data_IF_499840608353
#
_entry.id   IF_499840608353
#
_cell.length_a   1.000
_cell.length_b   1.000
_cell.length_c   1.000
_cell.angle_alpha   90.00
_cell.angle_beta   90.00
_cell.angle_gamma   90.00
#
_symmetry.space_group_name_H-M   'P 1'
#
loop_
_entity.id
_entity.type
_entity.pdbx_description
1 polymer ?
#
# COMPACT_ATOMS: atom_id res chain seq x y z
N UNK A 1 0.72 25.00 -1.52
CA UNK A 1 0.54 22.98 -2.10
C UNK A 1 1.60 22.46 -0.71
N UNK A 2 0.35 21.71 -0.41
CA UNK A 2 0.45 20.78 0.97
C UNK A 2 1.52 20.04 0.61
N UNK A 3 1.90 19.95 2.20
CA UNK A 3 3.40 18.56 1.88
C UNK A 3 2.44 17.00 2.29
N UNK A 4 3.19 16.56 1.06
CA UNK A 4 2.57 14.56 0.91
C UNK A 4 2.95 14.42 2.53
N UNK A 5 2.79 13.78 3.31
CA UNK A 5 3.04 13.05 4.23
C UNK A 5 3.13 11.38 4.13
N UNK A 6 4.24 11.00 4.20
CA UNK A 6 4.16 9.14 4.05
C UNK A 6 4.24 8.91 5.08
N UNK A 7 4.28 7.22 5.01
CA UNK A 7 3.89 6.42 5.52
C UNK A 7 5.08 6.08 6.08
N UNK A 8 5.83 5.85 7.81
CA UNK A 8 7.33 5.57 8.17
C UNK A 8 7.11 3.85 8.39
N UNK A 9 8.71 3.33 8.35
CA UNK A 9 8.00 1.71 8.45
C UNK A 9 7.88 1.47 9.83
N UNK A 10 7.90 2.02 11.04
CA UNK A 10 7.16 1.85 12.35
C UNK A 10 5.72 2.11 12.24
N UNK A 11 5.66 3.02 11.38
CA UNK A 11 3.94 2.76 11.08
C UNK A 11 3.32 1.63 10.18
N UNK A 12 4.00 0.86 9.10
CA UNK A 12 3.47 0.50 8.51
C UNK A 12 4.06 -1.28 9.17
N UNK A 13 4.64 -1.43 10.27
CA UNK A 13 4.78 -2.36 11.22
C UNK A 13 4.02 -2.56 12.01
N UNK A 14 3.04 -1.06 12.42
CA UNK A 14 2.05 -1.21 13.19
C UNK A 14 0.78 -1.77 12.73
N UNK A 15 0.47 -1.15 11.68
CA UNK A 15 -0.53 -1.81 11.14
C UNK A 15 -0.57 -3.13 10.79
N UNK A 16 0.47 -3.35 10.51
CA UNK A 16 0.77 -5.32 10.42
C UNK A 16 -0.07 -6.13 11.43
N UNK A 17 0.78 -5.46 12.63
CA UNK A 17 0.48 -6.25 13.74
C UNK A 17 -0.83 -5.92 14.24
N UNK A 18 -1.43 -4.69 14.09
CA UNK A 18 -2.34 -4.64 14.29
C UNK A 18 -4.05 -5.46 13.69
N UNK A 19 -3.72 -5.65 12.46
CA UNK A 19 -4.18 -6.69 11.47
C UNK A 19 -3.94 -7.91 12.26
N UNK A 20 -3.26 -8.30 12.10
CA UNK A 20 -2.54 -9.62 12.75
C UNK A 20 -3.54 -10.05 13.81
N UNK A 21 -3.50 -8.46 14.83
CA UNK A 21 -4.18 -9.11 16.61
C UNK A 21 -5.75 -9.01 16.34
N UNK A 22 -6.27 -8.42 15.17
CA UNK A 22 -7.86 -8.21 14.69
C UNK A 22 -8.37 -9.52 14.02
N UNK A 23 -7.66 -9.67 12.93
CA UNK A 23 -7.98 -10.80 12.66
C UNK A 23 -7.61 -12.60 12.10
N UNK A 24 -5.90 -12.50 12.83
CA UNK A 24 -5.45 -13.61 13.05
C UNK A 24 -4.12 -13.80 13.51
N UNK A 25 -4.83 -13.60 15.39
CA UNK A 25 -4.33 -13.36 16.22
C UNK A 25 -3.35 -14.66 16.65
N UNK A 26 -3.29 -15.82 16.43
CA UNK A 26 -2.37 -17.30 16.22
C UNK A 26 -1.25 -16.69 15.12
N UNK A 27 -1.49 -16.43 14.24
CA UNK A 27 -0.40 -16.32 13.15
C UNK A 27 1.30 -15.11 13.63
N UNK A 28 2.04 -15.95 12.93
CA UNK A 28 3.40 -15.21 13.71
C UNK A 28 3.40 -13.59 13.14
N UNK A 29 3.77 -12.53 14.17
CA UNK A 29 3.79 -11.43 13.50
C UNK A 29 5.57 -10.87 13.41
N UNK A 30 5.82 -9.82 12.48
CA UNK A 30 6.85 -9.33 12.46
C UNK A 30 7.33 -9.21 11.27
N UNK A 31 8.45 -8.51 11.11
CA UNK A 31 9.36 -8.32 9.15
C UNK A 31 10.08 -9.29 9.58
N UNK A 32 9.86 -10.09 8.06
CA UNK A 32 10.55 -10.89 7.34
C UNK A 32 11.73 -11.03 6.98
N UNK A 33 11.73 -9.65 5.98
CA UNK A 33 12.91 -8.72 4.96
C UNK A 33 12.62 -7.66 5.39
N UNK A 34 13.48 -6.59 6.14
CA UNK A 34 14.04 -5.03 6.59
C UNK A 34 14.52 -4.33 4.95
N UNK A 35 14.99 -5.15 4.29
CA UNK A 35 15.14 -4.49 3.14
C UNK A 35 13.92 -4.50 2.17
N UNK A 36 13.39 -5.25 1.88
CA UNK A 36 11.83 -5.39 1.34
C UNK A 36 11.06 -4.22 1.90
N UNK A 37 10.85 -4.39 3.11
CA UNK A 37 10.36 -3.25 3.96
C UNK A 37 10.49 -1.74 3.74
N UNK A 38 11.95 -1.18 3.90
CA UNK A 38 12.12 0.00 3.56
C UNK A 38 11.69 0.33 2.03
N UNK A 39 12.45 -0.72 1.18
CA UNK A 39 12.34 -0.55 -0.38
C UNK A 39 10.90 0.05 -0.68
N UNK A 40 9.85 -0.43 0.02
CA UNK A 40 8.23 -0.17 -0.18
C UNK A 40 7.91 0.89 0.27
N UNK A 41 8.45 1.13 1.56
CA UNK A 41 7.95 2.23 2.17
C UNK A 41 8.45 3.57 1.73
N UNK A 42 9.96 3.69 1.10
CA UNK A 42 11.09 4.77 0.07
C UNK A 42 10.20 4.95 -0.87
N UNK A 43 10.03 3.78 -1.53
CA UNK A 43 8.97 3.99 -3.20
C UNK A 43 8.49 5.30 -3.37
N UNK A 44 7.17 5.50 -2.68
CA UNK A 44 6.91 6.62 -3.13
C UNK A 44 7.47 7.92 -3.09
N UNK A 45 8.44 7.83 -2.36
CA UNK A 45 9.14 9.29 -2.45
C UNK A 45 10.87 9.33 -3.75
N UNK A 46 10.30 7.90 -4.09
CA UNK A 46 11.59 8.24 -5.37
C UNK A 46 11.84 9.61 -6.36
N UNK A 47 12.72 9.96 -6.57
CA UNK A 47 12.75 11.11 -8.15
C UNK A 47 14.03 11.05 -9.04
N UNK A 48 14.03 11.35 -9.96
CA UNK A 48 14.96 11.13 -11.05
C UNK A 48 15.18 12.51 -11.52
N UNK A 49 16.38 12.66 -11.67
CA UNK A 49 16.61 13.86 -12.86
C UNK A 49 16.25 15.10 -11.89
N UNK A 50 15.92 14.98 -10.58
CA UNK A 50 15.72 16.23 -9.88
C UNK A 50 13.83 16.26 -9.90
N UNK A 51 13.63 15.38 -10.33
CA UNK A 51 12.01 15.60 -10.53
C UNK A 51 11.28 13.83 -9.47
N UNK A 52 10.03 14.00 -8.93
CA UNK A 52 9.32 13.01 -8.62
C UNK A 52 9.22 11.50 -9.52
N UNK A 53 9.26 10.79 -8.68
CA UNK A 53 8.96 9.56 -10.20
C UNK A 53 7.61 9.37 -9.90
N UNK A 54 6.96 9.66 -9.46
CA UNK A 54 5.53 9.73 -8.45
C UNK A 54 4.83 10.57 -8.40
N UNK A 55 4.47 11.66 -9.41
CA UNK A 55 4.38 13.17 -9.37
C UNK A 55 2.75 13.07 -8.28
N UNK A 56 1.43 12.28 -8.62
CA UNK A 56 0.72 12.63 -8.31
C UNK A 56 0.57 11.60 -6.75
N UNK A 57 -0.43 12.24 -6.16
CA UNK A 57 -0.85 11.10 -4.66
C UNK A 57 -1.36 9.86 -5.16
N UNK A 58 -1.88 9.27 -6.02
CA UNK A 58 -2.69 8.08 -6.36
C UNK A 58 -1.25 7.71 -6.93
N UNK A 59 -0.14 8.33 -8.16
CA UNK A 59 0.59 7.24 -8.24
C UNK A 59 2.07 7.23 -6.83
N UNK A 60 1.89 7.81 -5.84
CA UNK A 60 2.67 7.56 -4.72
C UNK A 60 1.87 6.38 -4.14
N UNK A 61 0.30 6.61 -3.82
CA UNK A 61 0.22 5.31 -3.33
C UNK A 61 -0.28 3.86 -4.31
N UNK A 62 -0.39 4.01 -5.28
CA UNK A 62 -0.09 2.92 -6.23
C UNK A 62 1.86 2.32 -5.78
N UNK A 63 2.44 3.55 -5.90
CA UNK A 63 3.59 2.90 -5.49
C UNK A 63 3.97 2.12 -4.25
N UNK A 64 3.64 2.39 -3.31
CA UNK A 64 3.93 1.92 -1.92
C UNK A 64 2.83 0.65 -2.27
N UNK A 65 1.44 0.27 -2.30
CA UNK A 65 0.50 -0.89 -2.21
C UNK A 65 0.85 -1.69 -3.13
N UNK A 66 1.50 -1.40 -4.44
CA UNK A 66 2.26 -2.65 -5.04
C UNK A 66 3.44 -3.18 -4.53
N UNK A 67 4.15 -2.61 -3.92
CA UNK A 67 5.16 -2.45 -3.44
C UNK A 67 4.89 -3.44 -2.11
N UNK A 68 4.12 -3.21 -1.60
CA UNK A 68 3.44 -3.81 -0.07
C UNK A 68 3.48 -5.46 -0.38
N UNK A 69 2.42 -5.17 -1.69
CA UNK A 69 1.81 -6.64 -2.05
C UNK A 69 2.73 -7.55 -2.41
N UNK A 70 3.39 -7.25 -3.13
CA UNK A 70 4.53 -7.98 -4.13
C UNK A 70 6.02 -8.38 -3.16
N UNK A 71 6.12 -7.36 -2.84
CA UNK A 71 7.39 -8.04 -1.49
C UNK A 71 7.51 -8.82 -0.26
N UNK A 72 6.06 -8.94 0.06
CA UNK A 72 5.80 -9.83 0.67
C UNK A 72 6.97 -9.89 2.19
N UNK A 73 7.09 -8.55 2.82
CA UNK A 73 8.03 -8.02 3.39
C UNK A 73 7.88 -8.79 5.30
N UNK A 74 6.70 -9.23 5.60
CA UNK A 74 5.81 -9.80 6.72
C UNK A 74 6.13 -10.85 6.79
N UNK A 75 6.22 -12.06 8.07
CA UNK A 75 5.80 -13.66 8.01
C UNK A 75 4.17 -13.56 7.60
N UNK A 76 3.01 -12.51 7.71
CA UNK A 76 1.92 -12.57 7.51
C UNK A 76 1.28 -11.59 7.09
N UNK A 77 -0.40 -11.80 6.87
CA UNK A 77 -1.19 -10.48 6.49
C UNK A 77 -0.85 -9.63 5.68
N UNK A 78 0.37 -9.86 4.50
CA UNK A 78 0.71 -8.66 3.84
C UNK A 78 -0.35 -8.25 3.05
N UNK A 79 -1.07 -8.76 2.37
CA UNK A 79 -2.29 -8.49 1.54
C UNK A 79 -2.87 -7.16 2.73
N UNK A 80 -3.60 -7.66 3.78
CA UNK A 80 -4.40 -7.11 4.84
C UNK A 80 -3.71 -5.12 4.96
N UNK A 81 -2.02 -5.82 5.40
CA UNK A 81 -0.95 -4.90 5.29
C UNK A 81 -0.83 -4.20 4.16
N UNK A 82 -0.91 -4.09 3.62
CA UNK A 82 -0.71 -3.76 2.13
C UNK A 82 -1.95 -2.32 2.06
N UNK A 83 -3.62 -3.08 2.19
CA UNK A 83 -4.66 -2.40 2.09
C UNK A 83 -4.92 -1.12 3.43
N UNK A 84 -4.70 -1.85 4.47
CA UNK A 84 -4.54 -0.94 5.17
C UNK A 84 -3.67 -0.03 5.23
N UNK A 85 -1.92 0.22 4.86
CA UNK A 85 -1.43 1.01 4.58
C UNK A 85 -1.77 2.02 2.88
N UNK A 86 -2.72 1.79 2.04
CA UNK A 86 -3.55 2.44 1.15
C UNK A 86 -3.66 3.27 2.21
N UNK A 87 -5.23 2.58 2.49
CA UNK A 87 -6.11 3.52 3.36
C UNK A 87 -5.64 4.67 4.24
N UNK A 88 -4.11 4.38 4.87
CA UNK A 88 -3.81 5.69 6.16
C UNK A 88 -3.12 6.24 5.18
N UNK A 89 -2.10 5.71 4.06
CA UNK A 89 -1.41 6.51 3.08
C UNK A 89 -2.51 8.07 2.61
N UNK A 90 -3.60 7.33 2.22
CA UNK A 90 -4.93 8.56 1.68
C UNK A 90 -5.54 9.08 2.62
N UNK A 91 -5.81 9.06 3.64
CA UNK A 91 -6.61 9.36 4.55
C UNK A 91 -5.76 10.30 5.45
N UNK A 92 -4.55 10.56 5.54
CA UNK A 92 -3.47 11.25 5.98
C UNK A 92 -2.79 12.85 5.26
N UNK A 93 -3.14 12.37 4.27
CA UNK A 93 -2.99 13.29 2.95
C UNK A 93 -4.49 13.77 2.45
N UNK A 94 -5.81 13.66 3.39
CA UNK A 94 -7.13 14.11 2.72
C UNK A 94 -7.38 13.55 1.81
N UNK A 95 -7.57 12.27 1.48
CA UNK A 95 -7.98 11.42 0.23
C UNK A 95 -8.84 10.58 1.46
N UNK A 96 -9.79 10.12 0.47
CA UNK A 96 -10.66 8.63 1.59
C UNK A 96 -10.74 8.06 0.59
N UNK A 97 -10.29 6.66 0.69
CA UNK A 97 -10.38 5.04 0.22
C UNK A 97 -11.83 4.75 0.10
N UNK A 98 -12.85 4.88 -0.47
CA UNK A 98 -14.24 3.99 -0.35
C UNK A 98 -14.48 3.05 -1.24
N UNK A 99 -13.54 2.03 -1.23
CA UNK A 99 -13.69 0.80 -2.04
C UNK A 99 -14.43 -0.25 -0.73
N UNK A 100 -15.39 -1.18 -1.29
CA UNK A 100 -15.91 -2.06 -0.85
C UNK A 100 -14.51 -2.91 -0.14
N UNK A 101 -14.57 -3.42 0.96
CA UNK A 101 -13.56 -4.37 1.24
C UNK A 101 -13.11 -5.53 0.78
N UNK A 102 -14.69 -6.72 -0.19
CA UNK A 102 -14.30 -7.65 -0.56
C UNK A 102 -13.74 -7.40 -2.14
N UNK A 103 -14.36 -5.86 -2.77
CA UNK A 103 -13.82 -5.40 -4.10
C UNK A 103 -12.34 -5.38 -4.35
N UNK A 104 -11.65 -4.71 -2.57
CA UNK A 104 -9.74 -4.22 -2.20
C UNK A 104 -9.44 -5.77 -1.97
N UNK A 105 -10.06 -6.78 -1.55
CA UNK A 105 -9.65 -7.97 -1.07
C UNK A 105 -8.86 -8.83 -2.78
N UNK A 106 -10.06 -8.74 -3.75
CA UNK A 106 -10.59 -9.29 -4.63
C UNK A 106 -9.20 -8.68 -5.45
N UNK A 107 -8.90 -7.40 -5.27
CA UNK A 107 -7.94 -7.03 -6.55
C UNK A 107 -6.50 -7.18 -5.79
N UNK A 108 -6.44 -7.04 -4.52
CA UNK A 108 -5.18 -7.60 -4.12
C UNK A 108 -4.57 -8.73 -4.66
N UNK A 109 -5.27 -9.84 -4.84
CA UNK A 109 -5.70 -11.32 -5.25
C UNK A 109 -4.98 -11.06 -6.56
N UNK A 110 -5.61 -10.39 -7.64
CA UNK A 110 -5.56 -10.23 -8.66
C UNK A 110 -4.16 -9.72 -9.04
N UNK A 111 -3.50 -8.61 -8.19
CA UNK A 111 -2.05 -8.32 -8.34
C UNK A 111 -1.35 -9.54 -7.76
N UNK A 112 -1.56 -10.39 -7.21
CA UNK A 112 -0.36 -11.04 -6.47
C UNK A 112 -0.07 -12.59 -6.95
N UNK A 113 -1.59 -12.75 -7.93
CA UNK A 113 -1.81 -14.20 -8.60
C UNK A 113 -1.04 -14.17 -9.24
N UNK A 114 0.21 -15.12 -9.79
CA UNK A 114 0.69 -15.44 -10.93
C UNK A 114 -0.32 -16.27 -12.03
N UNK A 115 -0.94 -16.85 -11.90
CA UNK A 115 -2.13 -17.40 -12.91
C UNK A 115 -3.00 -16.30 -13.30
N UNK A 116 -3.01 -15.73 -12.79
CA UNK A 116 -4.05 -13.80 -13.63
C UNK A 116 -2.90 -13.07 -14.23
N UNK A 117 -3.72 -12.41 -15.34
CA UNK A 117 -3.05 -11.21 -16.12
C UNK A 117 -2.22 -10.70 -15.32
N UNK A 118 -1.09 -10.11 -15.87
CA UNK A 118 -0.51 -9.16 -14.97
C UNK A 118 -1.29 -7.61 -14.69
N UNK A 119 -1.37 -7.06 -13.81
CA UNK A 119 -2.29 -5.74 -13.65
C UNK A 119 -0.58 -4.65 -13.31
N UNK A 120 -0.76 -3.68 -14.56
CA UNK A 120 0.20 -3.02 -14.52
C UNK A 120 0.26 -2.07 -13.97
N UNK A 121 1.30 -1.30 -13.68
CA UNK A 121 0.88 -0.16 -12.43
C UNK A 121 0.25 0.86 -13.16
N UNK A 122 0.01 1.06 -14.05
CA UNK A 122 -0.85 2.75 -14.37
C UNK A 122 -2.63 1.57 -14.15
N UNK A 123 -2.64 0.25 -14.45
CA UNK A 123 -3.92 -0.27 -13.87
C UNK A 123 -3.72 0.51 -12.21
N UNK A 124 -2.93 -0.37 -11.43
CA UNK A 124 -3.35 0.03 -9.90
C UNK A 124 -3.33 1.54 -9.69
N UNK A 125 -2.99 2.42 -10.75
CA UNK A 125 -3.42 3.94 -10.38
C UNK A 125 -4.49 4.29 -10.70
N UNK A 126 -5.31 4.00 -11.96
CA UNK A 126 -6.60 4.12 -12.65
C UNK A 126 -7.69 3.45 -11.24
N UNK A 127 -7.34 2.14 -10.90
CA UNK A 127 -8.17 1.48 -9.91
C UNK A 127 -8.14 2.36 -8.58
N UNK A 128 -6.84 2.77 -7.86
CA UNK A 128 -6.81 3.97 -6.86
C UNK A 128 -7.82 4.98 -6.90
N UNK A 129 -6.83 5.58 -8.06
CA UNK A 129 -7.83 7.07 -8.45
C UNK A 129 -9.46 6.61 -8.55
N UNK A 130 -10.01 5.83 -8.81
CA UNK A 130 -11.60 5.59 -9.15
C UNK A 130 -12.11 5.31 -7.55
N UNK A 131 -11.41 4.55 -6.80
CA UNK A 131 -11.87 4.42 -5.81
C UNK A 131 -11.83 5.41 -4.22
N UNK A 132 -11.01 6.46 -4.42
CA UNK A 132 -10.74 7.19 -3.97
C UNK A 132 -11.17 8.79 -4.30
N UNK A 133 -11.56 9.70 -3.27
CA UNK A 133 -12.34 10.95 -2.95
C UNK A 133 -11.47 11.96 -2.16
N UNK A 134 -11.19 13.12 -2.73
CA UNK A 134 -10.97 14.31 -1.50
C UNK A 134 -12.13 14.04 -0.31
N UNK A 135 -11.54 14.66 0.88
CA UNK A 135 -12.23 15.10 1.85
C UNK A 135 -11.09 15.76 2.66
N UNK A 136 -11.58 17.07 2.89
CA UNK A 136 -11.10 18.16 3.62
C UNK A 136 -11.94 18.40 4.89
#
# INVERSE_FOLDING_TARGET
MEEIKYLTEHQVIFLNMHQIRLYSPKEQQGVKDKGLLSSAVHRPKQSAFGEDAYPTIYEKAAALFESLLKNHCFYNANKRTAFACLYMFLRQNKYRLIVHPKTAADFCVQIVNPEQPDISFAEIVAWIQKWTKPEF
#
